data_IF_888132886615
#
_entry.id   IF_888132886615
#
_cell.length_a   1.000
_cell.length_b   1.000
_cell.length_c   1.000
_cell.angle_alpha   90.00
_cell.angle_beta   90.00
_cell.angle_gamma   90.00
#
_symmetry.space_group_name_H-M   'P 1'
#
loop_
_entity.id
_entity.type
_entity.pdbx_description
1 polymer ?
#
# COMPACT_ATOMS: atom_id res chain seq x y z
N UNK A 1 -27.73 -10.18 -67.05
CA UNK A 1 -27.09 -10.73 -66.57
C UNK A 1 -25.61 -10.18 -67.57
N UNK A 2 -24.71 -9.37 -66.73
CA UNK A 2 -23.46 -9.11 -66.72
C UNK A 2 -22.83 -8.20 -67.73
N UNK A 3 -22.08 -7.54 -68.02
CA UNK A 3 -21.32 -6.52 -68.83
C UNK A 3 -21.31 -4.92 -68.53
N UNK A 4 -21.03 -4.42 -67.91
CA UNK A 4 -19.08 -3.98 -68.16
C UNK A 4 -19.16 -2.51 -68.67
N UNK A 5 -18.15 -1.46 -68.19
CA UNK A 5 -17.72 -0.48 -69.06
C UNK A 5 -18.34 0.88 -68.50
N UNK A 6 -17.83 1.23 -67.65
CA UNK A 6 -16.14 2.27 -66.86
C UNK A 6 -16.13 3.80 -68.51
N UNK A 7 -16.29 4.78 -67.40
CA UNK A 7 -14.98 5.81 -67.84
C UNK A 7 -15.82 6.66 -66.84
N UNK A 8 -14.87 7.57 -65.66
CA UNK A 8 -13.93 8.11 -65.53
C UNK A 8 -14.14 9.86 -65.83
N UNK A 9 -14.26 10.33 -63.76
CA UNK A 9 -12.93 11.34 -63.69
C UNK A 9 -12.19 11.39 -62.46
N UNK A 10 -10.82 10.80 -62.11
CA UNK A 10 -10.46 11.47 -61.06
C UNK A 10 -10.39 12.41 -60.62
N UNK A 11 -10.91 12.47 -59.53
CA UNK A 11 -10.55 13.84 -58.51
C UNK A 11 -9.38 13.38 -57.56
N UNK A 12 -7.98 13.91 -57.20
CA UNK A 12 -7.42 13.43 -56.22
C UNK A 12 -8.32 13.36 -54.86
N UNK A 13 -7.94 11.78 -54.63
CA UNK A 13 -8.71 11.84 -52.99
C UNK A 13 -7.52 12.50 -51.91
N UNK A 14 -7.84 13.05 -51.42
CA UNK A 14 -6.99 14.05 -49.93
C UNK A 14 -6.82 12.75 -48.83
N UNK A 15 -6.79 11.29 -49.08
CA UNK A 15 -6.91 10.46 -47.88
C UNK A 15 -6.52 9.60 -48.03
N UNK A 16 -5.92 9.38 -49.46
CA UNK A 16 -4.95 7.89 -49.80
C UNK A 16 -3.37 8.40 -49.67
N UNK A 17 -3.39 7.53 -48.53
CA UNK A 17 -1.46 7.47 -48.49
C UNK A 17 -2.03 6.31 -47.47
N UNK A 18 -1.21 5.46 -48.09
CA UNK A 18 -1.25 3.74 -47.16
C UNK A 18 0.31 3.73 -47.89
N UNK A 19 1.17 3.58 -46.88
CA UNK A 19 2.47 2.77 -46.72
C UNK A 19 3.32 3.44 -45.36
N UNK A 20 3.41 2.57 -43.97
CA UNK A 20 3.22 1.39 -44.29
C UNK A 20 4.88 1.01 -43.75
N UNK A 21 5.40 1.91 -42.83
CA UNK A 21 6.71 1.99 -42.57
C UNK A 21 6.31 1.17 -40.86
N UNK A 22 6.99 -0.11 -40.43
CA UNK A 22 7.27 -0.89 -39.44
C UNK A 22 8.69 -0.05 -38.45
N UNK A 23 7.86 0.81 -37.46
CA UNK A 23 9.25 1.22 -36.39
C UNK A 23 8.76 -0.06 -35.46
N UNK A 24 9.34 -1.02 -35.00
CA UNK A 24 9.85 -1.73 -34.28
C UNK A 24 10.30 -1.17 -33.33
N UNK A 25 9.77 -2.02 -32.18
CA UNK A 25 10.56 -1.68 -30.59
C UNK A 25 11.61 -0.73 -30.60
N UNK A 26 11.30 -0.28 -29.79
CA UNK A 26 12.93 0.69 -29.10
C UNK A 26 12.41 1.63 -28.04
N UNK A 27 11.66 1.82 -26.92
CA UNK A 27 11.92 2.30 -25.57
C UNK A 27 10.51 2.13 -24.57
N UNK A 28 10.46 0.06 -24.47
CA UNK A 28 10.01 -0.29 -23.16
C UNK A 28 11.02 -0.64 -22.24
N UNK A 29 11.33 0.26 -22.20
CA UNK A 29 12.90 0.00 -20.49
C UNK A 29 12.66 1.41 -19.71
N UNK A 30 11.10 2.09 -19.49
CA UNK A 30 11.30 2.55 -18.18
C UNK A 30 11.12 1.91 -17.57
N UNK A 31 11.78 1.68 -16.56
CA UNK A 31 11.86 0.20 -15.89
C UNK A 31 10.25 1.01 -14.55
N UNK A 32 9.39 -0.35 -14.19
CA UNK A 32 8.39 0.29 -13.54
C UNK A 32 8.85 1.03 -12.39
N UNK A 33 8.38 2.08 -12.02
CA UNK A 33 9.01 2.42 -10.74
C UNK A 33 8.20 1.38 -9.31
N UNK A 34 8.72 1.35 -8.45
CA UNK A 34 7.93 0.49 -7.64
C UNK A 34 6.75 1.15 -7.19
N UNK A 35 6.02 0.61 -7.53
CA UNK A 35 4.38 0.88 -6.61
C UNK A 35 5.06 1.06 -4.89
N UNK A 36 4.68 2.43 -4.75
CA UNK A 36 4.92 2.51 -3.38
C UNK A 36 3.42 2.18 -2.66
N UNK A 37 3.02 1.44 -1.42
CA UNK A 37 2.17 1.13 -0.89
C UNK A 37 2.05 2.30 0.34
N UNK A 38 0.96 2.54 0.88
CA UNK A 38 0.58 3.11 1.95
C UNK A 38 0.65 2.55 3.26
N UNK A 39 1.10 2.75 4.20
CA UNK A 39 1.73 1.87 5.18
C UNK A 39 0.67 1.37 5.83
N UNK A 40 -1.08 1.47 5.56
CA UNK A 40 -1.90 0.65 5.95
C UNK A 40 -2.05 -0.51 5.10
N UNK A 41 -1.73 -0.87 3.62
CA UNK A 41 -1.54 -1.42 2.58
C UNK A 41 -0.23 -2.56 3.29
N UNK A 42 1.32 -1.91 3.78
CA UNK A 42 2.30 -2.63 4.37
C UNK A 42 2.04 -3.22 5.40
N UNK A 43 0.79 -2.60 6.51
CA UNK A 43 0.74 -3.20 8.00
C UNK A 43 -0.48 -4.58 7.61
N UNK A 44 -1.41 -4.27 6.84
CA UNK A 44 -2.36 -5.43 6.16
C UNK A 44 -0.99 -6.71 5.97
N UNK A 45 -0.27 -6.38 5.17
CA UNK A 45 0.52 -7.43 4.62
C UNK A 45 1.12 -8.22 5.62
N UNK A 46 1.93 -7.33 6.47
CA UNK A 46 2.96 -7.56 7.59
C UNK A 46 2.03 -8.40 8.66
N UNK A 47 0.50 -7.74 8.93
CA UNK A 47 -0.13 -9.01 9.72
C UNK A 47 -0.44 -9.79 9.31
N UNK A 48 -0.80 -10.00 7.73
CA UNK A 48 -1.07 -11.76 7.47
C UNK A 48 -0.10 -12.63 7.37
N UNK A 49 1.15 -11.74 7.12
CA UNK A 49 2.63 -13.11 7.24
C UNK A 49 2.53 -13.23 8.52
N UNK A 50 2.63 -12.57 9.41
CA UNK A 50 2.70 -12.89 11.19
C UNK A 50 1.82 -13.85 12.02
N UNK A 51 0.39 -12.96 11.56
CA UNK A 51 -0.63 -13.77 12.03
C UNK A 51 -1.12 -15.45 11.47
N UNK A 52 -1.43 -14.68 9.73
CA UNK A 52 -1.66 -16.37 9.30
C UNK A 52 -0.47 -17.29 8.85
N UNK A 53 0.32 -16.38 8.28
CA UNK A 53 1.52 -17.54 7.60
C UNK A 53 2.87 -18.03 8.95
N UNK A 54 2.63 -17.24 10.11
CA UNK A 54 3.73 -17.96 11.09
C UNK A 54 4.61 -17.36 11.12
N UNK A 55 5.18 -15.86 10.40
CA UNK A 55 6.66 -15.41 9.74
C UNK A 55 6.91 -14.83 11.00
N UNK A 56 8.05 -14.44 11.39
CA UNK A 56 8.53 -13.98 12.89
C UNK A 56 8.67 -12.75 12.42
N UNK A 57 7.94 -11.19 13.63
CA UNK A 57 7.82 -10.40 13.52
C UNK A 57 9.38 -9.24 13.09
N UNK A 58 10.32 -10.22 13.50
CA UNK A 58 11.70 -9.55 13.11
C UNK A 58 12.25 -9.53 11.57
N UNK A 59 11.49 -11.08 10.84
CA UNK A 59 11.99 -11.21 9.32
C UNK A 59 11.13 -10.28 8.54
N UNK A 60 9.78 -9.78 8.74
CA UNK A 60 8.89 -9.28 8.65
C UNK A 60 9.49 -7.63 8.64
N UNK A 61 10.07 -6.93 9.16
CA UNK A 61 10.68 -6.08 9.37
C UNK A 61 11.80 -6.10 8.75
N UNK A 62 13.24 -7.37 8.51
CA UNK A 62 13.94 -7.31 7.91
C UNK A 62 14.17 -7.28 6.49
N UNK A 63 12.75 -7.60 5.98
CA UNK A 63 12.57 -7.82 4.00
C UNK A 63 11.89 -6.66 3.88
N UNK A 64 10.82 -5.78 4.96
CA UNK A 64 10.59 -4.30 4.58
C UNK A 64 11.57 -3.67 4.13
N UNK A 65 11.13 -2.76 2.83
CA UNK A 65 11.82 -2.11 1.99
C UNK A 65 11.99 -0.59 3.16
N UNK A 66 12.77 0.25 3.00
CA UNK A 66 13.79 1.35 4.08
C UNK A 66 12.51 2.46 4.05
N UNK A 67 12.21 2.50 2.95
CA UNK A 67 10.98 3.41 2.52
C UNK A 67 9.49 3.41 3.76
N UNK A 68 9.22 2.21 3.47
CA UNK A 68 7.97 1.36 3.79
C UNK A 68 7.77 1.35 5.13
N UNK A 69 9.23 1.20 5.80
CA UNK A 69 9.57 0.84 7.30
C UNK A 69 9.54 2.19 8.09
N UNK A 70 10.35 3.22 7.25
CA UNK A 70 9.90 4.54 7.79
C UNK A 70 8.69 5.18 7.77
N UNK A 71 7.57 4.73 6.86
CA UNK A 71 6.77 5.49 6.38
C UNK A 71 5.26 4.53 7.68
N UNK A 72 5.89 3.59 7.72
CA UNK A 72 5.22 2.88 8.56
C UNK A 72 5.54 2.83 10.32
N UNK A 73 6.84 3.32 10.38
CA UNK A 73 7.57 3.61 12.16
C UNK A 73 6.52 5.15 12.17
N UNK A 74 6.62 6.13 11.41
CA UNK A 74 5.89 7.47 11.42
C UNK A 74 4.81 7.33 12.05
N UNK A 75 3.79 6.30 10.79
CA UNK A 75 2.69 6.29 10.89
C UNK A 75 2.08 5.71 12.69
N UNK A 76 2.76 4.66 13.04
CA UNK A 76 2.84 3.62 14.38
C UNK A 76 2.89 4.60 15.34
N UNK A 77 3.90 5.87 15.27
CA UNK A 77 4.63 6.64 16.12
C UNK A 77 3.55 7.67 16.38
N UNK A 78 2.74 7.77 15.77
CA UNK A 78 1.62 8.83 15.78
C UNK A 78 0.36 8.51 17.02
N UNK A 79 0.36 7.36 16.92
CA UNK A 79 -0.56 6.27 17.66
C UNK A 79 -0.10 6.62 19.09
N UNK A 80 1.18 5.76 19.49
CA UNK A 80 2.21 5.98 20.45
C UNK A 80 2.31 7.46 21.17
N UNK A 81 2.11 8.26 20.02
CA UNK A 81 2.23 9.72 20.72
C UNK A 81 0.49 10.15 21.42
N UNK A 82 -0.36 9.82 20.25
CA UNK A 82 -1.78 10.20 21.47
C UNK A 82 -2.38 9.03 22.53
N UNK A 83 -1.16 7.91 22.11
CA UNK A 83 -1.30 7.32 23.99
C UNK A 83 -1.08 7.83 24.80
N UNK A 84 0.67 8.48 24.84
CA UNK A 84 1.16 9.18 25.78
C UNK A 84 0.43 10.28 26.12
N UNK A 85 -0.62 10.61 25.17
CA UNK A 85 -1.16 12.53 25.82
C UNK A 85 -2.54 11.93 26.09
N UNK A 86 -3.10 10.45 25.82
CA UNK A 86 -4.30 10.03 26.68
C UNK A 86 -4.23 10.24 27.75
N UNK A 87 -5.43 11.02 28.70
CA UNK A 87 -6.22 10.70 29.87
C UNK A 87 -7.31 10.01 29.97
N UNK A 88 -8.09 9.52 29.42
CA UNK A 88 -8.77 8.45 29.57
C UNK A 88 -8.70 7.55 28.32
N UNK A 89 -7.75 6.59 28.22
CA UNK A 89 -7.50 5.19 27.51
C UNK A 89 -8.74 4.84 27.19
N UNK A 90 -9.54 3.97 28.21
CA UNK A 90 -10.92 3.35 27.89
C UNK A 90 -11.53 4.05 27.06
N UNK A 91 -11.78 5.23 27.14
CA UNK A 91 -12.67 6.27 26.46
C UNK A 91 -11.90 6.43 24.94
N UNK A 92 -10.75 6.74 24.63
CA UNK A 92 -9.92 6.65 23.62
C UNK A 92 -10.23 5.39 23.02
N UNK A 93 -9.89 3.92 23.35
CA UNK A 93 -9.79 2.81 22.64
C UNK A 93 -11.25 2.80 22.41
N UNK A 94 -12.71 2.98 22.85
CA UNK A 94 -13.66 2.82 22.60
C UNK A 94 -14.32 4.05 21.33
N UNK A 95 -13.60 5.05 21.48
CA UNK A 95 -14.05 5.88 19.91
C UNK A 95 -12.67 5.48 18.89
N UNK A 96 -11.42 4.93 19.05
CA UNK A 96 -10.83 4.31 17.90
C UNK A 96 -11.29 2.97 17.39
N UNK A 97 -12.46 2.66 17.74
CA UNK A 97 -13.03 1.38 16.91
C UNK A 97 -14.25 2.22 16.95
N UNK A 98 -14.95 3.13 17.49
CA UNK A 98 -15.94 3.83 16.37
C UNK A 98 -16.04 4.18 15.17
N UNK A 99 -14.52 4.56 15.11
CA UNK A 99 -14.26 5.46 13.96
C UNK A 99 -13.30 4.55 12.69
N UNK A 100 -12.93 3.38 13.19
CA UNK A 100 -12.18 2.76 12.43
C UNK A 100 -10.54 2.93 12.73
N UNK A 101 -10.38 3.44 13.52
CA UNK A 101 -8.97 3.56 13.60
C UNK A 101 -8.24 2.53 14.26
N UNK A 102 -9.06 1.69 15.46
CA UNK A 102 -8.74 0.46 15.71
C UNK A 102 -9.39 -1.41 15.33
N UNK A 103 -8.82 -2.13 15.65
CA UNK A 103 -9.68 -3.09 15.03
C UNK A 103 -8.65 -4.59 15.92
N UNK A 104 -9.50 -5.44 15.60
CA UNK A 104 -8.94 -6.83 16.14
C UNK A 104 -7.87 -7.14 15.30
N UNK A 105 -7.90 -7.02 14.11
CA UNK A 105 -7.18 -7.21 12.74
C UNK A 105 -6.21 -6.52 11.87
N UNK A 106 -5.29 -6.77 11.40
CA UNK A 106 -4.64 -5.74 10.19
C UNK A 106 -3.94 -4.60 10.77
N UNK A 107 -4.12 -3.26 10.23
CA UNK A 107 -2.89 -2.20 10.49
C UNK A 107 -3.86 -1.79 11.92
N UNK A 108 -5.15 -1.95 11.83
CA UNK A 108 -5.89 -1.12 13.46
C UNK A 108 -5.85 -1.72 14.37
N UNK A 109 -4.93 -3.26 14.31
CA UNK A 109 -4.63 -4.48 15.78
C UNK A 109 -3.31 -3.33 15.70
N UNK A 110 -2.20 -2.84 15.12
CA UNK A 110 -0.98 -2.60 15.14
C UNK A 110 -1.24 -1.12 15.59
N UNK A 111 -2.16 -0.25 15.23
CA UNK A 111 -2.81 0.76 15.40
C UNK A 111 -2.75 0.71 16.71
N UNK A 112 -3.39 0.12 17.37
CA UNK A 112 -4.15 0.08 19.16
C UNK A 112 -2.90 -0.84 20.22
N UNK A 113 -1.97 -1.68 19.19
CA UNK A 113 -1.14 -1.89 20.12
C UNK A 113 0.01 -0.51 20.21
N UNK A 114 -0.16 0.43 19.34
CA UNK A 114 0.69 1.41 19.12
C UNK A 114 0.77 2.53 20.47
N UNK A 115 -0.70 2.74 20.16
CA UNK A 115 -1.58 3.39 21.42
C UNK A 115 -1.58 3.17 22.96
N UNK A 116 -1.31 1.71 23.17
CA UNK A 116 -1.62 1.07 24.17
C UNK A 116 -0.37 1.18 24.92
N UNK A 117 0.74 0.54 24.43
CA UNK A 117 2.01 0.96 24.29
C UNK A 117 2.51 2.43 24.58
N UNK A 118 1.49 3.48 24.33
CA UNK A 118 1.94 5.10 24.21
C UNK A 118 1.48 5.22 25.34
N UNK A 119 0.13 4.54 26.21
CA UNK A 119 -0.12 4.33 27.62
C UNK A 119 0.38 4.00 28.67
N UNK A 120 1.05 3.19 28.40
CA UNK A 120 1.90 2.62 29.25
C UNK A 120 2.93 3.03 29.46
N UNK A 121 3.22 4.32 30.66
CA UNK A 121 4.58 5.12 30.85
C UNK A 121 5.47 4.31 31.19
N UNK A 122 5.57 2.52 30.97
CA UNK A 122 6.62 2.16 30.96
C UNK A 122 7.45 1.67 29.65
N UNK A 123 6.15 1.49 28.88
CA UNK A 123 6.44 1.14 27.60
C UNK A 123 7.04 2.36 26.50
N UNK A 124 8.57 1.89 25.72
CA UNK A 124 9.03 2.82 24.47
C UNK A 124 8.83 2.31 23.61
N UNK A 125 8.49 3.00 22.41
CA UNK A 125 8.00 2.68 21.16
C UNK A 125 9.25 1.45 20.61
N UNK A 126 8.17 0.61 19.91
CA UNK A 126 9.09 -0.49 19.26
C UNK A 126 8.83 -1.05 18.19
N UNK A 127 8.62 -0.81 16.64
CA UNK A 127 7.93 -2.01 15.81
C UNK A 127 8.39 -2.55 16.00
N UNK A 128 9.28 -3.87 16.54
CA UNK A 128 9.42 -5.09 16.79
C UNK A 128 8.56 -5.52 17.78
N UNK A 129 8.18 -4.71 18.63
CA UNK A 129 7.23 -4.93 20.05
C UNK A 129 5.81 -4.58 18.97
N UNK A 130 5.48 -4.05 18.36
CA UNK A 130 4.30 -3.68 17.76
C UNK A 130 4.34 -4.90 17.37
N UNK A 131 5.06 -5.38 16.21
CA UNK A 131 4.70 -6.31 15.12
C UNK A 131 4.46 -7.78 16.09
N UNK A 132 4.98 -7.85 16.87
CA UNK A 132 5.39 -9.00 18.21
C UNK A 132 4.15 -9.10 19.19
N UNK A 133 3.23 -8.16 19.01
CA UNK A 133 1.96 -8.13 19.78
C UNK A 133 0.78 -9.46 19.14
N UNK A 134 0.75 -8.94 17.80
CA UNK A 134 -0.40 -10.03 16.84
C UNK A 134 0.36 -11.46 16.82
N UNK A 135 1.58 -11.67 17.22
CA UNK A 135 1.96 -13.34 16.74
C UNK A 135 0.97 -13.90 18.15
N UNK A 136 0.33 -15.27 18.16
CA UNK A 136 -0.20 -15.93 18.70
C UNK A 136 0.82 -16.56 19.50
#
# INVERSE_FOLDING_TARGET
>A
SEADRNQGEHGPDPFADEQGEHQADEDQTKGRRPVAFSPAEVLNNAYVNIFEHGSSPKTVLDVMKAEDKEAVDAWLHSFYDAGVKAKDVGRAVIQGFRNGQFSSDGEGAFALVAFLQGADSEAKFSLLNVFGSVKA
#
